data_IF_885639071657
#
_entry.id   IF_885639071657
#
_cell.length_a   1.000
_cell.length_b   1.000
_cell.length_c   1.000
_cell.angle_alpha   90.00
_cell.angle_beta   90.00
_cell.angle_gamma   90.00
#
_symmetry.space_group_name_H-M   'P 1'
#
loop_
_entity.id
_entity.type
_entity.pdbx_description
1 polymer ?
#
# COMPACT_ATOMS: atom_id res chain seq x y z
N UNK A 1 -52.87 -36.46 -79.60
CA UNK A 1 -52.20 -37.21 -78.93
C UNK A 1 -50.73 -36.51 -78.27
N UNK A 2 -50.19 -36.58 -76.97
CA UNK A 2 -49.24 -35.27 -76.62
C UNK A 2 -47.97 -36.07 -76.47
N UNK A 3 -46.58 -35.53 -77.23
CA UNK A 3 -45.61 -36.39 -76.56
C UNK A 3 -44.58 -36.12 -75.62
N UNK A 4 -44.03 -37.00 -74.86
CA UNK A 4 -43.66 -37.24 -73.80
C UNK A 4 -41.90 -36.83 -74.40
N UNK A 5 -41.35 -35.28 -73.48
CA UNK A 5 -39.89 -34.96 -72.97
C UNK A 5 -39.51 -35.99 -71.94
N UNK A 6 -38.13 -36.36 -72.62
CA UNK A 6 -37.11 -36.81 -71.37
C UNK A 6 -36.34 -35.98 -71.50
N UNK A 7 -36.07 -35.20 -70.17
CA UNK A 7 -35.44 -34.01 -69.56
C UNK A 7 -33.67 -34.78 -69.27
N UNK A 8 -32.75 -34.52 -69.55
CA UNK A 8 -31.40 -34.59 -69.28
C UNK A 8 -30.60 -33.67 -68.36
N UNK A 9 -30.68 -34.22 -67.47
CA UNK A 9 -30.21 -33.25 -66.22
C UNK A 9 -28.47 -33.05 -66.28
N UNK A 10 -27.67 -32.50 -66.94
CA UNK A 10 -26.15 -31.86 -66.53
C UNK A 10 -25.85 -32.17 -65.10
N UNK A 11 -25.25 -32.82 -64.79
CA UNK A 11 -24.47 -32.68 -63.17
C UNK A 11 -22.78 -31.63 -63.42
N UNK A 12 -22.69 -30.74 -63.10
CA UNK A 12 -21.67 -29.69 -63.22
C UNK A 12 -20.83 -30.55 -61.61
N UNK A 13 -19.65 -30.76 -61.57
CA UNK A 13 -18.81 -30.92 -60.63
C UNK A 13 -17.93 -29.62 -60.72
N UNK A 14 -17.97 -28.94 -59.34
CA UNK A 14 -17.50 -27.91 -58.78
C UNK A 14 -16.27 -28.77 -57.82
N UNK A 15 -15.01 -28.29 -58.56
CA UNK A 15 -13.58 -28.73 -58.02
C UNK A 15 -13.27 -27.89 -57.21
N UNK A 16 -13.73 -27.49 -55.72
CA UNK A 16 -12.77 -26.62 -54.81
C UNK A 16 -11.58 -27.17 -54.53
N UNK A 17 -10.83 -26.67 -55.20
CA UNK A 17 -9.30 -26.58 -53.94
C UNK A 17 -9.38 -26.10 -53.16
N UNK A 18 -9.39 -26.88 -52.06
CA UNK A 18 -8.85 -26.52 -50.50
C UNK A 18 -7.40 -26.17 -50.63
N UNK A 19 -6.90 -25.22 -50.10
CA UNK A 19 -6.09 -24.63 -49.96
C UNK A 19 -5.44 -24.62 -48.36
N UNK A 20 -4.85 -25.83 -48.02
CA UNK A 20 -4.85 -26.16 -46.65
C UNK A 20 -3.43 -25.31 -46.04
N UNK A 21 -4.39 -24.07 -45.76
CA UNK A 21 -3.41 -23.29 -44.84
C UNK A 21 -2.64 -23.97 -43.37
N UNK A 22 -1.10 -24.04 -43.67
CA UNK A 22 -0.38 -24.64 -43.06
C UNK A 22 -0.91 -23.70 -41.31
N UNK A 23 -1.84 -23.79 -40.52
CA UNK A 23 -1.43 -22.82 -39.11
C UNK A 23 -0.07 -23.38 -38.11
N UNK A 24 0.93 -23.06 -38.61
CA UNK A 24 2.27 -23.44 -37.68
C UNK A 24 1.40 -22.46 -36.08
N UNK A 25 0.94 -24.24 -35.50
CA UNK A 25 1.14 -24.00 -34.37
C UNK A 25 2.31 -23.55 -33.71
N UNK A 26 2.88 -22.43 -33.90
CA UNK A 26 3.70 -22.33 -33.01
C UNK A 26 3.56 -21.66 -31.68
N UNK A 27 3.46 -22.97 -30.91
CA UNK A 27 2.39 -22.90 -29.27
C UNK A 27 4.44 -21.55 -29.00
N UNK A 28 4.23 -20.05 -28.98
CA UNK A 28 4.92 -19.71 -28.15
C UNK A 28 5.01 -20.10 -26.87
N UNK A 29 6.61 -19.99 -27.11
CA UNK A 29 7.14 -20.56 -25.71
C UNK A 29 7.27 -19.53 -24.60
N UNK A 30 6.79 -19.60 -23.30
CA UNK A 30 6.88 -18.95 -22.91
C UNK A 30 7.96 -18.47 -22.39
N UNK A 31 8.35 -17.25 -22.16
CA UNK A 31 9.76 -16.94 -21.69
C UNK A 31 9.88 -17.08 -20.53
N UNK A 32 11.30 -17.63 -19.98
CA UNK A 32 11.52 -17.91 -18.98
C UNK A 32 12.20 -16.39 -17.89
N UNK A 33 11.73 -16.71 -16.82
CA UNK A 33 12.13 -15.18 -16.22
C UNK A 33 13.27 -15.05 -16.08
N UNK A 34 14.33 -15.73 -15.84
CA UNK A 34 15.42 -15.36 -15.99
C UNK A 34 16.03 -15.22 -17.21
N UNK A 35 15.70 -15.57 -18.88
CA UNK A 35 16.28 -14.88 -20.09
C UNK A 35 15.57 -13.72 -20.11
N UNK A 36 14.03 -13.21 -19.38
CA UNK A 36 13.50 -11.93 -19.63
C UNK A 36 14.51 -11.03 -18.57
N UNK A 37 14.77 -11.47 -17.87
CA UNK A 37 15.20 -10.05 -16.76
C UNK A 37 16.91 -9.93 -17.15
N UNK A 38 17.58 -10.80 -17.78
CA UNK A 38 18.71 -10.70 -17.84
C UNK A 38 19.60 -9.44 -18.42
N UNK A 39 20.88 -8.95 -17.63
CA UNK A 39 20.97 -7.38 -17.64
C UNK A 39 19.89 -6.65 -16.91
N UNK A 40 19.28 -6.93 -16.19
CA UNK A 40 18.10 -6.15 -15.39
C UNK A 40 18.58 -6.00 -14.12
N UNK A 41 18.43 -4.54 -13.31
CA UNK A 41 18.88 -4.80 -11.81
C UNK A 41 17.79 -5.22 -11.44
N UNK A 42 18.69 -6.42 -10.22
CA UNK A 42 17.31 -7.34 -9.33
C UNK A 42 17.63 -6.04 -7.86
N UNK A 43 16.22 -6.52 -7.71
CA UNK A 43 16.14 -6.02 -5.82
C UNK A 43 15.52 -7.13 -5.15
N UNK A 44 16.19 -7.31 -4.47
CA UNK A 44 15.66 -9.05 -3.52
C UNK A 44 15.26 -8.21 -2.26
N UNK A 45 13.52 -8.90 -2.17
CA UNK A 45 13.17 -8.62 -0.51
C UNK A 45 11.61 -9.41 -0.48
N UNK A 46 11.04 -8.76 -0.15
CA UNK A 46 9.65 -9.62 0.33
C UNK A 46 9.04 -9.78 -1.23
N UNK A 47 8.28 -9.03 -2.20
CA UNK A 47 8.20 -9.41 -3.84
C UNK A 47 9.54 -8.78 -4.42
N UNK A 48 10.18 -9.72 -4.98
CA UNK A 48 11.65 -9.27 -5.70
C UNK A 48 11.19 -8.77 -6.94
N UNK A 49 11.54 -7.72 -7.55
CA UNK A 49 11.87 -7.04 -8.34
C UNK A 49 12.98 -6.72 -9.54
N UNK A 50 12.63 -5.77 -10.59
CA UNK A 50 13.79 -5.85 -11.51
C UNK A 50 13.39 -4.63 -12.55
N UNK A 51 14.73 -3.81 -12.25
CA UNK A 51 14.65 -2.70 -12.48
C UNK A 51 15.00 -2.29 -14.19
N UNK A 52 14.62 -2.56 -15.70
CA UNK A 52 15.32 -2.51 -16.40
C UNK A 52 15.30 -0.62 -17.27
N UNK A 53 16.89 -0.52 -16.73
CA UNK A 53 17.02 1.16 -17.01
C UNK A 53 16.67 1.47 -18.44
N UNK A 54 17.33 0.60 -19.49
CA UNK A 54 16.80 0.58 -21.14
C UNK A 54 15.78 1.15 -21.31
N UNK A 55 14.49 0.56 -20.66
CA UNK A 55 12.94 0.41 -21.23
C UNK A 55 12.35 1.70 -19.86
N UNK A 56 12.96 1.81 -19.33
CA UNK A 56 12.48 2.34 -18.00
C UNK A 56 11.16 1.93 -17.15
N UNK A 57 11.64 0.37 -17.38
CA UNK A 57 10.33 -0.66 -16.41
C UNK A 57 10.32 -1.06 -15.48
N UNK A 58 9.52 -1.31 -14.54
CA UNK A 58 9.93 -2.44 -13.12
C UNK A 58 9.21 -3.25 -13.60
N UNK A 59 9.63 -4.40 -12.94
CA UNK A 59 9.06 -6.05 -13.56
C UNK A 59 8.84 -6.44 -12.20
N UNK A 60 7.16 -6.71 -12.07
CA UNK A 60 7.68 -6.93 -10.90
C UNK A 60 7.42 -8.95 -10.78
N UNK A 61 8.25 -9.88 -9.50
CA UNK A 61 8.49 -11.37 -9.70
C UNK A 61 7.31 -11.99 -8.48
N UNK A 62 6.13 -12.56 -8.89
CA UNK A 62 4.97 -13.07 -8.12
C UNK A 62 5.37 -14.18 -7.96
N UNK A 63 5.14 -14.68 -7.01
CA UNK A 63 6.07 -16.00 -6.35
C UNK A 63 4.55 -16.42 -5.55
N UNK A 64 3.79 -15.57 -4.66
CA UNK A 64 3.29 -15.76 -3.19
C UNK A 64 1.44 -15.75 -3.52
N UNK A 65 0.57 -16.62 -3.60
CA UNK A 65 -0.47 -17.06 -4.51
C UNK A 65 -1.31 -17.19 -3.36
N UNK A 66 -2.35 -16.53 -3.74
CA UNK A 66 -3.98 -16.43 -2.54
C UNK A 66 -3.24 -16.16 -0.81
N UNK A 67 -2.46 -15.53 -0.89
CA UNK A 67 -1.80 -15.36 -0.06
C UNK A 67 -1.81 -14.25 0.56
N UNK A 68 -2.30 -13.32 1.38
CA UNK A 68 -3.12 -12.04 2.08
C UNK A 68 -1.47 -11.17 2.04
N UNK A 69 -1.23 -9.92 1.51
CA UNK A 69 -0.51 -9.26 2.32
C UNK A 69 -0.89 -7.58 2.36
N UNK A 70 -0.47 -6.61 2.77
CA UNK A 70 -0.91 -5.09 3.27
C UNK A 70 -0.08 -4.30 1.56
N UNK A 71 -1.12 -3.62 0.83
CA UNK A 71 -0.83 -2.73 -0.02
C UNK A 71 -1.28 -1.55 0.97
N UNK A 72 -0.13 -0.85 0.81
CA UNK A 72 -0.37 0.83 1.77
C UNK A 72 0.17 1.72 0.71
N UNK A 73 -0.36 3.05 0.78
CA UNK A 73 0.29 4.20 -0.01
C UNK A 73 0.40 5.39 0.56
N UNK A 74 1.38 6.14 0.03
CA UNK A 74 1.53 7.24 0.92
C UNK A 74 2.29 8.60 0.17
N UNK A 75 2.66 9.40 0.57
CA UNK A 75 2.84 10.52 0.09
C UNK A 75 4.55 11.51 0.33
N UNK A 76 5.47 10.33 0.14
CA UNK A 76 6.93 11.15 0.64
C UNK A 76 7.50 12.54 0.20
N UNK A 77 6.64 13.11 -0.97
CA UNK A 77 6.87 14.22 -0.68
C UNK A 77 5.96 15.28 -1.27
N UNK A 78 5.17 16.24 -0.69
CA UNK A 78 3.80 16.89 -1.17
C UNK A 78 4.18 18.02 -1.26
N UNK A 79 3.14 18.61 -1.15
CA UNK A 79 2.79 20.35 -1.76
C UNK A 79 3.20 21.17 -0.35
N UNK A 80 3.18 20.87 0.69
CA UNK A 80 4.35 21.45 1.74
C UNK A 80 3.03 22.85 2.23
N UNK A 81 1.10 22.74 1.83
CA UNK A 81 0.22 23.31 2.22
C UNK A 81 -0.23 22.69 3.20
N UNK A 82 -0.94 23.67 4.34
CA UNK A 82 -1.28 22.56 5.57
C UNK A 82 -3.27 22.72 4.72
N UNK A 83 -3.48 23.63 4.35
CA UNK A 83 -5.06 24.55 3.72
C UNK A 83 -5.17 22.80 2.49
N UNK A 84 -4.17 23.02 1.74
CA UNK A 84 -3.99 21.60 0.56
C UNK A 84 -4.31 20.27 1.49
N UNK A 85 -3.78 19.93 2.17
CA UNK A 85 -3.89 18.94 2.88
C UNK A 85 -3.03 17.74 1.95
N UNK A 86 -1.82 18.01 1.33
CA UNK A 86 -1.00 16.78 1.06
C UNK A 86 0.49 17.35 0.97
N UNK A 87 0.74 16.67 2.64
CA UNK A 87 1.80 16.41 3.16
C UNK A 87 2.39 15.74 3.03
N UNK A 88 3.96 16.03 3.15
CA UNK A 88 5.26 15.03 3.61
C UNK A 88 5.01 14.12 4.46
N UNK A 89 5.42 12.58 3.96
CA UNK A 89 5.06 11.75 4.47
C UNK A 89 3.33 11.54 5.24
N UNK A 90 2.64 11.75 4.53
CA UNK A 90 1.47 11.38 4.85
C UNK A 90 0.47 9.85 4.17
N UNK A 91 0.89 9.31 5.00
CA UNK A 91 -0.23 7.91 5.13
C UNK A 91 -1.35 8.14 4.10
N UNK A 92 -1.97 7.30 3.16
CA UNK A 92 -2.76 7.22 2.29
C UNK A 92 -3.65 5.91 2.39
N UNK A 93 -4.63 5.32 1.74
CA UNK A 93 -5.15 3.93 1.98
C UNK A 93 -4.28 3.39 1.77
N UNK A 94 -4.78 2.28 2.63
CA UNK A 94 -4.09 0.65 2.69
C UNK A 94 -5.55 -0.28 2.61
N UNK A 95 -4.98 -1.65 2.23
CA UNK A 95 -5.78 -2.63 1.68
C UNK A 95 -4.89 -4.05 1.91
N UNK A 96 -5.26 -4.73 2.61
CA UNK A 96 -5.39 -6.13 2.48
C UNK A 96 -5.70 -6.66 0.89
N UNK A 97 -4.48 -7.19 0.16
CA UNK A 97 -4.76 -7.77 -1.12
C UNK A 97 -4.05 -9.10 -0.99
N UNK A 98 -4.10 -10.00 -2.03
CA UNK A 98 -3.49 -10.82 -2.88
C UNK A 98 -3.41 -11.06 -3.92
N UNK A 99 -2.89 -11.77 -4.47
CA UNK A 99 -2.59 -12.33 -6.73
C UNK A 99 -3.62 -13.40 -6.68
N UNK A 100 -4.48 -13.22 -7.06
CA UNK A 100 -5.37 -14.02 -8.61
C UNK A 100 -5.11 -14.82 -9.51
N UNK A 101 -4.87 -15.32 -9.58
CA UNK A 101 -4.14 -15.68 -11.60
C UNK A 101 -5.70 -16.65 -11.75
N UNK A 102 -5.93 -15.88 -13.21
CA UNK A 102 -7.15 -16.22 -14.19
C UNK A 102 -6.53 -16.16 -15.24
N UNK A 103 -5.70 -17.07 -15.64
CA UNK A 103 -4.96 -17.43 -17.39
C UNK A 103 -3.96 -16.60 -17.55
N UNK A 104 -4.00 -16.23 -18.48
CA UNK A 104 -2.59 -15.29 -18.80
C UNK A 104 -2.38 -13.73 -17.56
N UNK A 105 -3.54 -13.41 -16.34
CA UNK A 105 -3.20 -12.51 -16.19
C UNK A 105 -3.69 -12.77 -14.94
N UNK A 106 -2.95 -11.97 -14.04
CA UNK A 106 -2.79 -11.92 -12.63
C UNK A 106 -3.31 -11.33 -12.26
N UNK A 107 -4.71 -11.37 -11.21
CA UNK A 107 -5.13 -9.86 -10.67
C UNK A 107 -4.74 -9.42 -9.62
N UNK A 108 -4.45 -8.13 -8.75
CA UNK A 108 -4.32 -7.63 -7.47
C UNK A 108 -6.03 -7.56 -6.55
N UNK A 109 -6.20 -8.75 -6.13
CA UNK A 109 -7.89 -8.70 -5.46
C UNK A 109 -7.78 -8.01 -3.65
N UNK A 110 -8.60 -7.09 -3.71
CA UNK A 110 -9.11 -6.66 -1.77
C UNK A 110 -9.91 -7.54 -1.45
N UNK A 111 -10.28 -8.16 -0.86
CA UNK A 111 -11.55 -8.58 -0.22
C UNK A 111 -11.69 -7.81 0.61
N UNK A 112 -13.00 -7.95 1.21
CA UNK A 112 -13.84 -6.50 1.67
C UNK A 112 -13.73 -7.53 3.28
N UNK A 113 -12.49 -6.60 4.18
CA UNK A 113 -12.81 -7.05 5.91
C UNK A 113 -13.99 -6.33 6.46
N UNK A 114 -14.58 -5.18 6.24
CA UNK A 114 -15.85 -4.64 7.08
C UNK A 114 -16.82 -5.07 6.94
N UNK A 115 -16.50 -6.46 6.47
CA UNK A 115 -18.27 -7.30 6.47
C UNK A 115 -17.63 -8.49 6.49
N UNK A 116 -17.45 -9.96 7.82
CA UNK A 116 -17.06 -11.04 7.64
C UNK A 116 -18.29 -11.82 8.59
N UNK A 117 -18.04 -13.21 8.33
CA UNK A 117 -18.49 -14.19 9.03
C UNK A 117 -17.17 -14.81 9.94
N UNK A 118 -17.47 -14.96 11.11
CA UNK A 118 -16.29 -15.25 12.07
C UNK A 118 -17.07 -16.67 12.85
N UNK A 119 -17.47 -17.87 11.71
CA UNK A 119 -17.79 -19.48 11.89
C UNK A 119 -17.26 -20.16 11.33
N UNK A 120 -17.26 -21.22 11.85
CA UNK A 120 -16.49 -22.52 10.81
C UNK A 120 -17.60 -23.25 9.82
N UNK A 121 -18.46 -22.36 9.11
CA UNK A 121 -19.61 -23.04 8.42
C UNK A 121 -19.30 -21.88 7.18
N UNK A 122 -18.85 -22.85 6.31
CA UNK A 122 -18.41 -22.57 5.22
C UNK A 122 -19.35 -21.64 4.22
N UNK A 123 -20.68 -22.18 4.29
CA UNK A 123 -21.84 -21.93 3.70
C UNK A 123 -22.06 -20.15 3.85
N UNK A 124 -22.22 -20.42 5.23
CA UNK A 124 -22.06 -18.90 6.23
C UNK A 124 -21.22 -17.90 5.52
N UNK A 125 -19.78 -18.22 5.39
CA UNK A 125 -18.72 -17.84 5.14
C UNK A 125 -19.04 -17.42 3.30
N UNK A 126 -19.26 -18.02 2.70
CA UNK A 126 -19.40 -17.55 1.06
C UNK A 126 -21.19 -16.93 1.12
N UNK A 127 -21.44 -17.09 2.09
CA UNK A 127 -22.99 -15.84 1.47
C UNK A 127 -22.34 -14.63 1.64
N UNK A 128 -21.78 -14.44 2.87
CA UNK A 128 -20.95 -13.03 3.12
C UNK A 128 -19.93 -12.67 2.49
N UNK A 129 -19.34 -13.24 1.46
CA UNK A 129 -18.52 -13.24 0.44
C UNK A 129 -18.90 -12.73 -0.47
N UNK A 130 -19.71 -13.67 -1.59
CA UNK A 130 -20.54 -12.75 -2.07
C UNK A 130 -22.02 -11.60 -2.25
N UNK A 131 -22.02 -11.91 -1.49
CA UNK A 131 -23.10 -10.08 -0.54
C UNK A 131 -22.58 -9.12 -0.72
N UNK A 132 -20.71 -9.01 -0.48
CA UNK A 132 -20.34 -7.83 -0.08
C UNK A 132 -19.13 -8.02 -0.92
N UNK A 133 -18.80 -6.85 -2.02
CA UNK A 133 -18.07 -7.28 -3.51
C UNK A 133 -16.79 -6.87 -2.59
N UNK A 134 -15.43 -7.35 -3.24
CA UNK A 134 -14.37 -7.66 -3.67
C UNK A 134 -13.95 -6.57 -4.81
N UNK A 135 -12.70 -6.09 -4.91
CA UNK A 135 -12.05 -4.73 -5.26
C UNK A 135 -10.87 -5.49 -6.48
N UNK A 136 -11.49 -5.32 -7.68
CA UNK A 136 -9.64 -6.07 -8.09
C UNK A 136 -9.09 -4.60 -8.10
N UNK A 137 -8.17 -4.56 -7.92
CA UNK A 137 -7.18 -3.02 -7.70
C UNK A 137 -6.44 -3.04 -9.26
N UNK A 138 -6.19 -4.30 -9.76
CA UNK A 138 -5.24 -4.15 -10.72
C UNK A 138 -5.41 -5.62 -11.48
N UNK A 139 -5.07 -5.54 -12.80
CA UNK A 139 -4.83 -6.39 -13.95
C UNK A 139 -3.66 -6.67 -14.28
N UNK A 140 -2.77 -7.18 -13.83
CA UNK A 140 -1.13 -7.70 -15.19
C UNK A 140 -1.21 -8.75 -15.89
N UNK A 141 -0.94 -8.36 -17.14
CA UNK A 141 -0.45 -9.41 -18.28
C UNK A 141 0.80 -10.40 -17.66
N UNK A 142 0.73 -11.64 -18.14
CA UNK A 142 2.10 -12.25 -17.57
C UNK A 142 2.84 -12.38 -18.59
N UNK A 143 4.27 -11.95 -18.70
CA UNK A 143 5.50 -11.27 -19.71
C UNK A 143 6.26 -12.95 -19.23
N UNK A 144 6.42 -13.53 -18.03
CA UNK A 144 7.36 -14.38 -18.23
C UNK A 144 7.00 -15.13 -16.99
N UNK A 145 7.63 -16.95 -17.03
CA UNK A 145 6.85 -17.24 -15.83
C UNK A 145 8.28 -18.90 -15.90
N UNK A 146 8.31 -19.05 -14.51
CA UNK A 146 8.91 -20.22 -14.32
C UNK A 146 8.72 -20.66 -13.10
N UNK A 147 8.73 -22.06 -13.18
CA UNK A 147 7.79 -22.96 -12.20
C UNK A 147 6.79 -22.28 -11.64
N UNK A 148 7.03 -21.71 -10.60
CA UNK A 148 5.36 -21.21 -9.95
C UNK A 148 5.37 -20.00 -9.18
N UNK A 149 6.41 -19.05 -10.58
CA UNK A 149 6.49 -17.55 -10.14
C UNK A 149 6.35 -16.95 -11.65
N UNK A 150 5.70 -15.92 -11.28
CA UNK A 150 5.31 -15.36 -12.90
C UNK A 150 6.43 -14.12 -12.74
N UNK A 151 6.79 -13.19 -13.79
CA UNK A 151 7.09 -11.89 -13.90
C UNK A 151 6.34 -10.97 -14.60
N UNK A 152 5.92 -9.61 -14.11
CA UNK A 152 4.24 -8.99 -14.99
C UNK A 152 4.93 -7.62 -15.15
N UNK A 153 5.13 -7.05 -16.05
CA UNK A 153 5.22 -5.33 -16.06
C UNK A 153 4.21 -4.44 -15.29
N UNK A 154 4.70 -4.12 -14.22
CA UNK A 154 4.44 -3.37 -12.92
C UNK A 154 4.42 -1.48 -13.43
N UNK A 155 4.87 -1.75 -14.22
CA UNK A 155 5.01 -0.25 -14.50
C UNK A 155 4.00 1.14 -14.42
N UNK A 156 3.02 0.56 -15.64
CA UNK A 156 1.63 1.12 -15.45
C UNK A 156 1.13 1.16 -13.73
N UNK A 157 1.34 0.20 -12.85
CA UNK A 157 0.37 0.14 -11.93
C UNK A 157 0.95 1.12 -10.66
N UNK A 158 2.56 1.25 -10.75
CA UNK A 158 3.14 2.20 -9.65
C UNK A 158 3.20 3.54 -10.21
N UNK A 159 2.87 3.65 -11.63
CA UNK A 159 2.92 5.15 -12.39
C UNK A 159 1.64 5.82 -12.32
N UNK A 160 1.04 5.62 -11.53
CA UNK A 160 -0.78 6.24 -11.10
C UNK A 160 -0.73 7.02 -9.84
N UNK A 161 -1.75 7.87 -9.78
CA UNK A 161 -2.22 8.71 -8.80
C UNK A 161 -3.09 8.40 -7.80
N UNK A 162 -2.20 7.43 -6.82
CA UNK A 162 -2.78 6.49 -5.91
C UNK A 162 -3.47 7.19 -4.68
N UNK A 163 -2.52 8.44 -4.46
CA UNK A 163 -3.20 8.96 -3.27
C UNK A 163 -4.20 10.48 -3.61
N UNK A 164 -5.17 9.73 -5.11
CA UNK A 164 -5.92 10.86 -5.36
C UNK A 164 -5.26 12.51 -4.96
N UNK A 165 -4.19 12.73 -5.96
CA UNK A 165 -3.90 14.52 -5.41
C UNK A 165 -4.69 14.99 -6.51
N UNK A 166 -5.02 15.04 -7.77
CA UNK A 166 -6.07 15.58 -8.32
C UNK A 166 -7.78 15.39 -7.85
N UNK A 167 -8.28 14.66 -7.19
CA UNK A 167 -9.34 15.12 -6.52
C UNK A 167 -9.17 15.43 -5.33
N UNK A 168 -7.98 15.65 -4.35
CA UNK A 168 -7.65 16.58 -3.12
C UNK A 168 -7.66 17.83 -3.78
N UNK A 169 -7.26 18.63 -4.82
CA UNK A 169 -7.34 19.81 -5.67
C UNK A 169 -8.11 20.15 -5.83
N UNK A 170 -9.01 19.56 -6.01
CA UNK A 170 -10.57 19.99 -6.87
C UNK A 170 -11.69 19.99 -5.63
N UNK A 171 -11.40 19.04 -4.69
CA UNK A 171 -12.23 19.16 -3.50
C UNK A 171 -11.60 20.77 -2.92
N UNK A 172 -10.59 20.86 -2.61
CA UNK A 172 -10.17 21.90 -2.29
C UNK A 172 -10.09 23.52 -3.29
N UNK A 173 -10.80 23.22 -4.13
CA UNK A 173 -10.95 24.39 -4.88
C UNK A 173 -9.70 24.96 -5.47
N UNK A 174 -8.22 24.04 -5.64
CA UNK A 174 -7.25 24.60 -6.22
C UNK A 174 -6.69 24.48 -7.61
N UNK A 175 -8.17 23.90 -8.11
CA UNK A 175 -7.82 23.81 -9.99
C UNK A 175 -8.47 22.62 -10.16
N UNK A 176 -8.56 22.05 -11.19
CA UNK A 176 -8.38 20.59 -12.06
C UNK A 176 -7.44 20.68 -12.78
N UNK A 177 -6.58 19.65 -12.07
CA UNK A 177 -5.42 18.61 -12.63
C UNK A 177 -5.78 17.36 -13.22
N UNK A 178 -4.73 17.05 -14.10
CA UNK A 178 -4.38 15.37 -14.21
C UNK A 178 -3.25 15.14 -14.53
N UNK A 179 -2.87 13.39 -14.84
CA UNK A 179 -1.71 12.96 -14.57
C UNK A 179 -0.90 13.39 -15.58
N UNK A 180 0.20 13.63 -16.05
CA UNK A 180 0.61 13.55 -17.38
C UNK A 180 1.85 12.63 -17.13
N UNK A 181 1.60 11.90 -17.76
CA UNK A 181 2.36 10.27 -18.32
C UNK A 181 3.70 10.83 -18.62
N UNK A 182 4.11 12.05 -19.24
CA UNK A 182 5.01 12.02 -19.97
C UNK A 182 6.05 13.22 -19.62
N UNK A 183 5.75 13.17 -17.99
CA UNK A 183 6.64 13.79 -16.57
C UNK A 183 6.31 13.13 -15.24
N UNK A 184 6.36 11.70 -15.47
CA UNK A 184 6.31 10.85 -14.34
C UNK A 184 7.51 9.66 -14.97
N UNK A 185 8.04 9.57 -13.69
CA UNK A 185 9.26 8.45 -13.51
C UNK A 185 9.46 7.75 -12.20
N UNK A 186 9.39 6.64 -12.27
CA UNK A 186 10.27 6.01 -11.25
C UNK A 186 11.61 7.11 -10.04
N UNK A 187 11.09 7.10 -8.74
CA UNK A 187 12.54 7.55 -7.95
C UNK A 187 13.31 6.79 -7.28
N UNK A 188 14.36 6.21 -8.29
CA UNK A 188 15.14 5.06 -7.75
C UNK A 188 15.58 5.36 -6.42
N UNK A 189 16.29 6.48 -5.96
CA UNK A 189 17.05 6.82 -4.55
C UNK A 189 15.87 5.96 -3.45
N UNK A 190 14.54 5.82 -3.65
CA UNK A 190 14.33 5.76 -2.71
C UNK A 190 12.98 4.43 -2.76
N UNK A 191 13.50 3.66 -4.16
CA UNK A 191 12.67 2.82 -4.68
C UNK A 191 13.60 1.13 -3.93
N UNK A 192 13.01 0.70 -3.36
CA UNK A 192 13.91 -0.39 -2.03
C UNK A 192 13.01 -1.64 -1.80
N UNK A 193 14.16 -2.63 -1.73
CA UNK A 193 13.48 -3.86 -0.80
C UNK A 193 14.04 -4.59 0.53
N UNK A 194 12.84 -4.86 1.44
CA UNK A 194 13.41 -5.47 2.56
C UNK A 194 12.65 -6.85 2.69
N UNK A 195 12.98 -7.39 3.87
CA UNK A 195 12.89 -8.62 4.40
C UNK A 195 11.17 -8.68 4.31
N UNK A 196 10.96 -7.61 5.08
CA UNK A 196 9.30 -8.40 5.22
C UNK A 196 8.21 -6.94 4.24
N UNK A 197 9.17 -6.01 3.46
CA UNK A 197 8.07 -4.89 2.51
C UNK A 197 9.12 -4.84 1.31
N UNK A 198 8.17 -4.13 0.14
CA UNK A 198 8.41 -3.92 -0.90
C UNK A 198 8.32 -2.29 -1.19
N UNK A 199 9.01 -1.53 -1.55
CA UNK A 199 8.45 -0.38 -1.52
C UNK A 199 8.82 0.67 -3.08
N UNK A 200 8.28 1.11 -3.95
CA UNK A 200 8.57 1.60 -4.93
C UNK A 200 7.98 2.83 -5.07
N UNK A 201 8.73 4.36 -5.02
CA UNK A 201 8.48 5.06 -4.90
C UNK A 201 8.21 6.18 -6.44
N UNK A 202 7.24 6.95 -6.99
CA UNK A 202 7.32 7.47 -8.42
C UNK A 202 6.95 9.00 -8.31
N UNK A 203 7.89 10.00 -9.36
CA UNK A 203 7.64 10.87 -9.19
C UNK A 203 6.64 11.25 -10.48
N UNK A 204 5.67 11.83 -9.69
CA UNK A 204 3.92 12.10 -10.31
C UNK A 204 4.17 13.51 -10.56
N UNK A 205 3.55 14.09 -11.66
CA UNK A 205 3.42 15.19 -12.59
C UNK A 205 2.00 15.71 -12.72
N UNK A 206 1.00 16.36 -12.31
CA UNK A 206 0.14 16.59 -12.37
C UNK A 206 -0.42 18.22 -13.56
N UNK A 207 -1.17 18.27 -14.86
CA UNK A 207 -0.88 19.88 -15.12
C UNK A 207 -2.47 19.67 -15.02
N UNK A 208 -2.75 20.90 -15.64
CA UNK A 208 -3.96 21.67 -14.81
C UNK A 208 -4.37 23.36 -15.26
N UNK A 209 -5.16 23.37 -14.66
CA UNK A 209 -5.65 25.16 -14.52
C UNK A 209 -5.86 25.72 -13.06
N UNK A 210 -4.82 26.56 -12.60
CA UNK A 210 -4.79 26.72 -11.59
C UNK A 210 -5.49 27.94 -10.99
N UNK A 211 -6.79 27.59 -10.04
CA UNK A 211 -7.86 28.52 -9.42
C UNK A 211 -7.58 28.47 -8.28
N UNK A 212 -6.98 28.35 -7.22
CA UNK A 212 -6.56 28.39 -5.88
C UNK A 212 -5.68 29.15 -5.17
N UNK A 213 -5.72 29.75 -4.20
CA UNK A 213 -4.45 30.61 -4.23
C UNK A 213 -3.49 29.96 -3.18
N UNK A 214 -4.02 29.18 -2.50
CA UNK A 214 -2.79 27.86 -1.86
C UNK A 214 -1.56 27.47 -2.72
N UNK A 215 -2.37 26.56 -4.22
CA UNK A 215 -1.35 26.21 -4.70
C UNK A 215 -0.42 27.15 -5.40
N UNK A 216 -0.83 28.72 -6.00
CA UNK A 216 0.07 29.55 -6.52
C UNK A 216 0.94 30.28 -5.44
N UNK A 217 0.82 29.59 -3.90
CA UNK A 217 1.94 30.44 -2.82
C UNK A 217 2.46 29.25 -2.34
N UNK A 218 2.11 28.26 -2.80
CA UNK A 218 3.74 27.07 -2.62
C UNK A 218 4.05 26.18 -3.57
N UNK A 219 3.58 26.36 -4.88
CA UNK A 219 4.07 25.58 -5.88
C UNK A 219 4.57 26.60 -7.00
N UNK A 220 6.36 26.39 -7.63
CA UNK A 220 6.46 27.37 -8.53
C UNK A 220 5.97 27.72 -9.46
N UNK A 221 5.20 27.09 -10.40
CA UNK A 221 4.62 26.98 -11.28
C UNK A 221 2.97 26.00 -11.26
N UNK A 222 2.08 27.07 -10.86
CA UNK A 222 0.76 26.23 -10.43
C UNK A 222 0.11 25.27 -11.08
N UNK A 223 0.56 25.46 -12.22
CA UNK A 223 -0.43 24.99 -13.78
C UNK A 223 0.66 23.45 -13.74
N UNK A 224 1.72 23.24 -13.17
CA UNK A 224 2.39 21.94 -13.40
C UNK A 224 2.62 21.36 -11.48
N UNK A 225 1.81 20.29 -11.13
CA UNK A 225 2.15 20.19 -9.62
C UNK A 225 3.41 18.70 -9.79
N UNK A 226 4.34 18.75 -9.03
CA UNK A 226 5.15 17.73 -9.27
C UNK A 226 5.12 17.21 -7.70
N UNK A 227 4.76 15.70 -7.39
CA UNK A 227 4.61 15.10 -5.48
C UNK A 227 5.76 13.99 -6.18
N UNK A 228 5.63 13.35 -4.52
CA UNK A 228 6.01 11.81 -5.27
C UNK A 228 5.41 10.90 -3.88
N UNK A 229 5.08 9.72 -4.99
CA UNK A 229 3.71 9.41 -4.31
C UNK A 229 4.46 7.57 -4.00
N UNK A 230 4.55 6.70 -3.02
CA UNK A 230 4.91 5.71 -2.84
C UNK A 230 3.35 4.12 -2.58
N UNK A 231 4.56 3.33 -3.08
CA UNK A 231 3.55 2.22 -3.11
C UNK A 231 4.48 0.89 -2.18
N UNK A 232 3.70 0.29 -1.25
CA UNK A 232 4.08 -0.24 -0.15
C UNK A 232 3.35 -1.53 -0.36
N UNK A 233 4.33 -2.98 -0.81
CA UNK A 233 3.70 -4.28 -0.62
C UNK A 233 4.65 -5.01 0.55
N UNK A 234 3.50 -4.93 2.00
CA UNK A 234 3.98 -5.37 3.55
C UNK A 234 3.74 -6.38 3.55
N UNK A 235 4.45 -7.04 4.69
CA UNK A 235 4.23 -8.59 5.17
C UNK A 235 2.81 -8.48 6.02
N UNK A 236 1.81 -9.30 6.55
CA UNK A 236 1.00 -9.43 7.29
C UNK A 236 1.81 -9.91 8.32
N UNK A 237 1.10 -9.36 9.65
CA UNK A 237 1.51 -10.07 10.86
C UNK A 237 1.30 -11.56 10.86
N UNK A 238 2.06 -12.27 11.61
CA UNK A 238 1.50 -13.81 12.19
C UNK A 238 0.41 -14.15 13.06
N UNK A 239 -0.63 -15.10 12.56
CA UNK A 239 -1.31 -15.47 13.90
C UNK A 239 -1.01 -15.55 15.00
N UNK A 240 -1.95 -15.21 15.96
CA UNK A 240 -1.34 -15.25 17.40
C UNK A 240 -1.77 -13.93 18.22
N UNK A 241 -1.99 -12.60 17.48
CA UNK A 241 -2.53 -11.75 18.28
C UNK A 241 -3.72 -11.46 18.81
N UNK A 242 -3.75 -11.17 19.88
CA UNK A 242 -5.06 -10.96 20.57
C UNK A 242 -5.63 -9.71 20.13
N UNK A 243 -6.95 -9.02 19.43
CA UNK A 243 -7.71 -8.00 19.53
C UNK A 243 -7.97 -7.64 20.85
N UNK A 244 -8.10 -6.34 21.09
CA UNK A 244 -8.71 -5.73 22.54
C UNK A 244 -9.88 -4.72 21.98
N UNK A 245 -11.01 -5.23 22.78
CA UNK A 245 -12.70 -4.66 22.46
C UNK A 245 -12.18 -3.13 22.59
N UNK A 246 -12.40 -2.40 21.52
CA UNK A 246 -12.74 -0.92 21.97
C UNK A 246 -13.58 -0.48 22.94
N UNK A 247 -12.96 0.70 23.71
CA UNK A 247 -13.91 1.20 25.10
C UNK A 247 -13.64 2.46 24.66
N UNK A 248 -15.03 3.34 24.63
CA UNK A 248 -15.03 4.91 23.94
C UNK A 248 -14.50 5.32 25.05
N UNK A 249 -14.28 5.13 26.52
CA UNK A 249 -13.56 5.70 27.29
C UNK A 249 -11.97 5.76 27.52
N UNK A 250 -11.44 5.15 26.35
CA UNK A 250 -10.01 4.75 26.14
C UNK A 250 -9.44 5.47 25.24
N UNK A 251 -9.64 7.06 24.48
CA UNK A 251 -9.64 7.82 23.59
C UNK A 251 -8.79 6.94 22.42
N UNK A 252 -9.01 5.16 22.30
CA UNK A 252 -8.02 5.13 21.07
C UNK A 252 -8.46 4.97 20.09
N UNK A 253 -7.36 4.90 18.93
CA UNK A 253 -7.88 4.75 17.60
C UNK A 253 -8.50 2.96 17.34
N UNK A 254 -9.38 2.78 15.81
CA UNK A 254 -9.51 1.50 16.40
C UNK A 254 -10.23 1.27 14.79
N UNK A 255 -10.35 -0.49 14.88
CA UNK A 255 -10.78 -0.79 13.57
C UNK A 255 -12.38 -0.55 14.14
N UNK A 256 -13.41 -1.35 12.74
CA UNK A 256 -14.73 -1.81 13.19
C UNK A 256 -15.00 -2.71 11.84
N UNK A 257 -15.67 -3.49 12.25
CA UNK A 257 -16.48 -4.76 10.99
C UNK A 257 -18.08 -5.25 11.54
N UNK A 258 -18.62 -5.51 10.90
CA UNK A 258 -19.99 -6.30 10.95
C UNK A 258 -19.80 -7.72 10.66
N UNK A 259 -19.55 -7.98 12.08
CA UNK A 259 -20.02 -9.98 12.25
C UNK A 259 -21.42 -10.57 11.78
N UNK A 260 -21.58 -11.02 10.46
CA UNK A 260 -22.94 -12.02 10.19
C UNK A 260 -23.29 -12.69 11.03
N UNK A 261 -22.08 -13.64 11.61
CA UNK A 261 -21.67 -14.98 12.32
C UNK A 261 -22.57 -14.28 13.58
N UNK A 262 -23.17 -12.92 14.18
CA UNK A 262 -23.49 -12.49 15.38
C UNK A 262 -24.92 -13.34 15.74
N UNK A 263 -24.95 -13.16 16.88
CA UNK A 263 -26.78 -13.55 17.25
C UNK A 263 -27.33 -12.50 16.72
N UNK A 264 -28.70 -12.93 16.70
CA UNK A 264 -29.66 -11.64 16.03
C UNK A 264 -29.77 -10.74 17.67
N UNK A 265 -29.67 -11.11 18.44
CA UNK A 265 -29.74 -10.17 19.96
C UNK A 265 -28.20 -9.72 20.38
N UNK A 266 -27.29 -9.37 19.60
CA UNK A 266 -25.73 -8.88 19.98
C UNK A 266 -25.98 -7.83 19.06
N UNK A 267 -24.74 -6.95 19.50
CA UNK A 267 -24.65 -5.69 17.95
C UNK A 267 -23.39 -6.48 17.15
N UNK A 268 -24.11 -6.62 16.08
CA UNK A 268 -23.17 -6.71 14.92
C UNK A 268 -22.11 -6.10 14.40
N UNK A 269 -21.67 -5.08 14.62
CA UNK A 269 -20.85 -4.31 15.02
C UNK A 269 -19.64 -4.50 15.91
N UNK A 270 -18.59 -4.79 15.24
CA UNK A 270 -17.59 -5.44 16.30
C UNK A 270 -16.35 -4.32 16.50
N UNK A 271 -16.04 -3.88 17.15
CA UNK A 271 -15.15 -2.81 17.27
C UNK A 271 -13.47 -3.52 18.39
N UNK A 272 -12.30 -3.17 17.84
CA UNK A 272 -11.13 -3.38 18.66
C UNK A 272 -10.20 -2.20 18.10
N UNK A 273 -9.25 -1.94 19.43
CA UNK A 273 -8.64 -0.58 19.36
C UNK A 273 -7.84 -1.49 18.46
N UNK A 274 -6.44 0.08 18.02
CA UNK A 274 -5.27 0.05 17.63
C UNK A 274 -4.39 0.00 18.52
N UNK A 275 -3.22 -1.19 18.42
CA UNK A 275 -2.26 -1.02 19.60
C UNK A 275 -1.42 -2.52 18.69
N UNK A 276 -0.05 -1.58 19.10
CA UNK A 276 1.29 -2.51 19.07
C UNK A 276 1.11 -4.05 19.59
N UNK A 277 1.53 -4.85 18.95
CA UNK A 277 1.87 -6.16 20.32
C UNK A 277 2.84 -6.35 20.92
N UNK A 278 2.64 -6.62 22.02
CA UNK A 278 3.33 -6.53 23.76
C UNK A 278 3.05 -7.73 24.46
N UNK A 279 4.11 -8.62 24.93
CA UNK A 279 3.85 -9.73 25.68
C UNK A 279 5.10 -9.67 26.93
N UNK A 280 4.71 -9.78 28.02
CA UNK A 280 6.01 -9.82 29.27
C UNK A 280 6.50 -11.35 28.57
N UNK A 281 8.05 -11.45 29.00
CA UNK A 281 9.17 -12.56 28.32
C UNK A 281 8.67 -13.77 29.60
N UNK A 282 8.30 -12.83 30.55
CA UNK A 282 7.59 -13.75 32.00
C UNK A 282 6.62 -13.33 32.61
N UNK A 283 5.47 -13.84 31.52
CA UNK A 283 3.89 -13.62 31.86
C UNK A 283 3.68 -13.64 33.33
N UNK A 284 4.42 -14.28 34.47
CA UNK A 284 3.76 -14.63 35.66
C UNK A 284 4.59 -13.62 36.47
N UNK A 285 5.48 -12.59 36.27
CA UNK A 285 6.02 -11.97 36.79
C UNK A 285 5.44 -10.23 37.13
N UNK A 286 5.46 -9.81 38.28
CA UNK A 286 4.51 -8.93 38.35
C UNK A 286 5.36 -7.87 37.36
N UNK A 287 7.04 -7.93 37.12
CA UNK A 287 7.76 -7.09 36.49
C UNK A 287 8.73 -7.59 35.43
N UNK A 288 8.42 -7.35 34.13
CA UNK A 288 9.13 -8.10 33.17
C UNK A 288 9.48 -7.53 32.09
N UNK A 289 10.30 -7.57 31.41
CA UNK A 289 11.05 -7.22 29.80
C UNK A 289 9.99 -7.52 29.23
N UNK A 290 9.45 -6.69 28.18
CA UNK A 290 8.71 -7.36 27.05
C UNK A 290 9.70 -8.61 26.28
N UNK A 291 8.62 -9.36 25.42
CA UNK A 291 9.14 -9.64 24.23
C UNK A 291 10.52 -9.71 23.28
N UNK A 292 9.35 -8.47 22.53
CA UNK A 292 10.07 -7.43 21.57
C UNK A 292 9.44 -6.19 22.68
N UNK A 293 10.27 -4.93 22.77
CA UNK A 293 10.30 -3.92 22.89
C UNK A 293 9.48 -3.11 21.55
N UNK A 294 8.87 -2.02 21.99
CA UNK A 294 8.02 -0.81 21.07
C UNK A 294 9.65 0.11 20.89
N UNK A 295 10.18 -0.04 19.92
CA UNK A 295 11.15 1.27 19.65
C UNK A 295 10.83 2.27 18.59
N UNK A 296 10.43 3.57 18.53
CA UNK A 296 10.73 4.21 17.75
C UNK A 296 11.49 4.91 17.70
N UNK A 297 12.41 5.91 16.40
CA UNK A 297 13.83 6.37 16.00
C UNK A 297 12.93 7.99 15.65
N UNK A 298 13.89 8.59 16.07
CA UNK A 298 13.77 10.14 15.48
C UNK A 298 14.43 10.30 14.39
N UNK A 299 13.52 10.69 13.18
CA UNK A 299 13.95 11.17 11.98
C UNK A 299 15.24 11.79 12.30
N UNK A 300 16.62 11.82 11.59
CA UNK A 300 17.69 12.76 12.01
C UNK A 300 17.54 13.76 11.02
N UNK A 301 16.75 14.19 10.26
CA UNK A 301 16.66 15.59 10.09
C UNK A 301 15.95 16.41 11.09
N UNK A 302 15.68 16.32 11.86
CA UNK A 302 15.37 17.07 12.95
C UNK A 302 16.86 18.08 13.91
N UNK A 303 16.66 19.41 13.93
CA UNK A 303 17.66 20.06 14.32
C UNK A 303 18.03 19.84 15.71
N UNK A 304 19.06 19.73 16.06
CA UNK A 304 19.24 20.43 17.69
C UNK A 304 18.98 21.82 17.89
N UNK A 305 18.11 22.19 19.03
CA UNK A 305 18.04 21.32 20.30
C UNK A 305 16.87 20.55 20.54
N UNK A 306 15.88 20.73 18.81
CA UNK A 306 14.92 20.22 18.91
C UNK A 306 14.65 18.58 19.24
N UNK A 307 15.89 17.93 18.07
CA UNK A 307 15.98 16.49 18.42
C UNK A 307 16.02 15.60 19.45
N UNK A 308 17.00 16.13 20.52
CA UNK A 308 17.18 15.76 21.82
C UNK A 308 15.71 16.05 22.73
N UNK A 309 15.10 16.95 22.18
CA UNK A 309 13.96 17.35 23.46
C UNK A 309 12.73 16.17 22.62
N UNK A 310 12.99 15.93 21.50
CA UNK A 310 11.61 14.96 20.79
C UNK A 310 11.91 13.62 21.17
N UNK A 311 13.40 13.23 21.53
CA UNK A 311 13.63 11.72 21.83
C UNK A 311 13.82 11.76 23.39
N UNK A 312 13.55 12.55 24.30
CA UNK A 312 13.58 12.98 25.83
C UNK A 312 11.57 13.00 26.21
N UNK A 313 11.64 13.68 25.72
CA UNK A 313 9.51 13.66 25.89
C UNK A 313 9.00 12.53 25.44
N UNK A 314 9.15 11.97 24.02
CA UNK A 314 8.75 10.53 23.45
C UNK A 314 9.29 9.85 24.90
N UNK A 315 10.38 9.62 24.99
CA UNK A 315 10.95 8.35 26.27
C UNK A 315 9.52 7.95 27.41
N UNK A 316 8.80 9.67 27.88
CA UNK A 316 8.55 9.86 29.13
C UNK A 316 6.77 8.69 29.11
N UNK A 317 6.54 8.72 27.80
CA UNK A 317 5.39 6.94 27.87
C UNK A 317 5.94 5.75 27.99
N UNK A 318 7.62 5.65 28.22
CA UNK A 318 8.28 4.48 28.87
C UNK A 318 7.46 4.40 30.61
N UNK A 319 7.21 5.52 31.30
CA UNK A 319 7.00 5.22 32.58
C UNK A 319 5.43 4.74 32.87
N UNK A 320 4.93 4.90 31.86
CA UNK A 320 3.30 4.40 31.50
C UNK A 320 3.18 3.24 31.49
N UNK A 321 4.20 2.08 30.77
CA UNK A 321 4.86 1.02 30.60
C UNK A 321 5.16 0.49 31.71
N UNK A 322 5.80 1.08 32.17
CA UNK A 322 6.49 0.67 33.72
C UNK A 322 5.14 0.74 34.73
N UNK A 323 4.56 1.52 35.07
CA UNK A 323 3.35 1.34 35.67
C UNK A 323 2.49 0.37 35.83
N UNK A 324 2.19 -0.51 34.44
CA UNK A 324 1.80 -1.32 34.29
C UNK A 324 2.38 -2.70 34.44
N UNK A 325 3.45 -2.74 34.70
CA UNK A 325 4.42 -3.70 34.97
C UNK A 325 5.46 -4.30 33.99
N UNK A 326 5.80 -3.78 33.34
CA UNK A 326 6.47 -3.82 32.11
C UNK A 326 8.37 -2.87 32.44
N UNK A 327 9.36 -3.64 32.32
CA UNK A 327 10.34 -2.96 32.09
C UNK A 327 11.58 -3.09 30.76
N UNK A 328 11.73 -1.58 30.41
CA UNK A 328 11.99 -0.71 29.29
C UNK A 328 11.11 -1.15 27.67
N UNK A 329 10.07 -1.64 27.86
CA UNK A 329 9.17 -2.03 27.02
C UNK A 329 8.59 -1.03 25.91
N UNK A 330 9.21 0.82 26.30
CA UNK A 330 8.72 1.38 25.42
C UNK A 330 9.92 2.62 24.81
N UNK A 331 10.53 2.52 23.81
CA UNK A 331 11.74 2.80 23.51
C UNK A 331 12.08 3.92 22.75
N UNK A 332 12.67 5.70 22.93
CA UNK A 332 12.33 6.28 21.36
C UNK A 332 14.40 6.18 21.29
N UNK A 333 14.83 5.92 20.34
CA UNK A 333 15.98 6.43 19.94
C UNK A 333 16.10 7.43 18.93
N UNK A 334 17.56 8.13 18.37
CA UNK A 334 17.64 8.55 16.99
C UNK A 334 18.20 7.48 16.40
N UNK A 335 17.48 7.72 14.77
CA UNK A 335 17.57 6.56 13.72
C UNK A 335 19.07 6.39 13.46
N UNK A 336 19.58 5.16 13.45
CA UNK A 336 21.05 5.01 13.15
C UNK A 336 21.40 5.41 11.59
N UNK A 337 22.26 5.66 11.40
CA UNK A 337 22.79 6.03 9.95
C UNK A 337 22.55 4.78 8.94
N UNK A 338 22.66 3.50 9.09
CA UNK A 338 22.42 2.75 8.31
C UNK A 338 21.17 1.98 8.37
N UNK A 339 19.93 2.64 9.13
CA UNK A 339 18.75 1.99 9.25
C UNK A 339 17.98 3.40 8.29
N UNK A 340 16.96 2.19 7.17
CA UNK A 340 16.07 2.98 6.19
C UNK A 340 15.08 3.24 7.17
N UNK A 341 14.13 4.38 7.36
CA UNK A 341 13.09 4.69 7.78
C UNK A 341 11.63 3.91 6.84
N UNK A 342 11.80 3.66 5.66
CA UNK A 342 11.19 2.73 4.57
C UNK A 342 11.17 1.60 5.24
N UNK A 343 12.24 0.55 5.82
CA UNK A 343 12.22 -0.29 6.77
C UNK A 343 11.15 -0.52 7.40
N UNK A 344 10.15 -1.36 7.12
CA UNK A 344 8.70 -1.39 8.19
C UNK A 344 8.75 -2.02 9.46
N UNK A 345 10.02 -2.59 9.85
CA UNK A 345 10.64 -2.99 11.04
C UNK A 345 10.70 -1.98 12.38
N UNK A 346 10.43 -0.61 11.65
CA UNK A 346 11.47 0.29 12.58
C UNK A 346 10.00 0.96 12.59
N UNK A 347 9.72 1.65 13.67
CA UNK A 347 8.39 2.95 14.23
C UNK A 347 9.39 4.08 13.59
N UNK A 348 8.58 5.15 13.40
CA UNK A 348 9.31 6.46 12.65
C UNK A 348 8.53 7.35 13.37
N UNK A 349 8.88 8.51 13.81
CA UNK A 349 8.92 9.92 14.62
C UNK A 349 9.90 11.01 13.43
N UNK A 350 9.17 11.54 12.08
CA UNK A 350 9.73 11.91 11.15
C UNK A 350 9.28 12.94 11.09
N UNK A 351 10.15 13.71 10.93
CA UNK A 351 10.17 15.42 11.23
C UNK A 351 9.48 16.40 9.96
N UNK A 352 8.70 16.95 9.61
CA UNK A 352 8.34 18.01 9.05
C UNK A 352 8.30 19.12 8.72
N UNK A 353 7.90 19.61 7.25
CA UNK A 353 8.20 21.09 6.99
C UNK A 353 6.77 21.75 6.10
N UNK A 354 6.10 22.55 6.72
CA UNK A 354 4.89 23.28 6.28
C UNK A 354 4.84 24.95 5.74
N UNK A 355 4.51 25.45 5.19
CA UNK A 355 4.15 26.70 4.91
C UNK A 355 3.58 27.34 6.43
N UNK A 356 2.75 26.62 6.36
CA UNK A 356 1.62 27.36 7.47
C UNK A 356 1.88 25.82 9.04
N UNK A 357 1.03 26.54 10.13
CA UNK A 357 1.12 25.87 11.16
C UNK A 357 -0.13 25.13 10.74
N UNK A 358 0.49 23.45 11.04
CA UNK A 358 0.04 22.00 10.78
C UNK A 358 -0.28 21.47 12.06
N UNK A 359 -0.84 20.44 12.06
CA UNK A 359 -0.90 19.54 13.21
C UNK A 359 0.26 18.43 13.07
N UNK A 360 0.27 18.05 14.55
CA UNK A 360 0.92 16.50 14.84
C UNK A 360 0.18 15.70 14.55
N UNK A 361 0.68 14.38 13.67
CA UNK A 361 -0.55 13.06 13.61
C UNK A 361 0.54 11.90 14.13
N UNK A 362 -0.39 10.83 14.92
CA UNK A 362 0.25 9.77 15.34
C UNK A 362 -0.89 8.63 14.56
N UNK A 363 0.07 8.38 13.43
CA UNK A 363 -0.87 7.21 12.58
C UNK A 363 -0.17 6.31 12.56
N UNK A 364 -0.98 5.31 11.81
CA UNK A 364 0.41 3.89 12.00
C UNK A 364 -0.45 3.15 10.71
N UNK A 365 0.36 2.32 10.43
CA UNK A 365 0.28 1.19 9.28
C UNK A 365 -0.59 -0.19 10.39
N UNK A 366 -1.59 -0.76 10.11
CA UNK A 366 -2.39 -1.73 10.88
C UNK A 366 -2.57 -2.65 10.35
N UNK A 367 -3.05 -3.88 10.55
CA UNK A 367 -3.70 -4.82 10.20
C UNK A 367 -5.37 -4.70 10.66
N UNK A 368 -5.88 -4.49 9.82
CA UNK A 368 -7.43 -4.35 9.47
C UNK A 368 -8.19 -5.45 10.24
N UNK A 369 -7.53 -6.45 9.92
CA UNK A 369 -7.74 -7.64 10.49
C UNK A 369 -7.99 -7.70 12.34
N UNK A 370 -7.02 -6.95 12.55
CA UNK A 370 -6.96 -7.19 14.06
C UNK A 370 -6.56 -5.99 15.43
N UNK A 371 -6.64 -5.16 14.32
CA UNK A 371 -5.84 -3.74 15.05
C UNK A 371 -5.14 -3.82 15.33
N UNK A 372 -3.59 -4.89 15.12
CA UNK A 372 -2.33 -4.97 15.36
C UNK A 372 -1.71 -3.56 14.55
N UNK A 373 -0.70 -3.03 15.61
CA UNK A 373 0.33 -1.79 14.45
C UNK A 373 1.37 -2.58 14.12
N UNK A 374 1.84 -2.75 12.69
CA UNK A 374 2.76 -3.01 12.12
C UNK A 374 3.47 -1.96 11.89
N UNK A 375 3.57 -0.93 12.16
CA UNK A 375 4.44 0.42 12.34
C UNK A 375 3.74 1.19 12.32
N UNK A 376 4.42 2.26 13.82
CA UNK A 376 3.87 3.35 14.28
C UNK A 376 4.57 4.38 13.06
N UNK A 377 3.96 5.71 12.54
CA UNK A 377 4.27 6.45 12.08
C UNK A 377 4.02 8.05 12.37
N UNK A 378 4.65 8.48 13.60
CA UNK A 378 4.69 10.09 14.36
C UNK A 378 4.90 11.09 12.71
N UNK A 379 3.94 11.86 12.83
CA UNK A 379 4.87 13.55 12.16
C UNK A 379 4.53 14.24 12.95
N UNK A 380 5.83 15.08 12.96
CA UNK A 380 6.18 16.26 14.06
C UNK A 380 6.72 17.90 13.06
N UNK A 381 5.60 18.97 13.29
CA UNK A 381 5.86 19.70 12.55
C UNK A 381 7.08 20.91 13.40
N UNK A 382 7.82 21.52 12.06
CA UNK A 382 9.15 22.05 12.48
C UNK A 382 8.37 23.92 13.12
N UNK A 383 7.19 24.10 12.11
CA UNK A 383 6.77 25.20 12.89
C UNK A 383 5.65 25.75 13.76
N UNK A 384 5.38 24.54 14.64
CA UNK A 384 4.85 24.67 15.74
C UNK A 384 5.91 25.43 17.07
N UNK A 385 7.27 24.99 17.06
CA UNK A 385 7.93 25.03 17.71
C UNK A 385 8.11 26.87 17.72
N UNK A 386 8.25 27.28 16.45
CA UNK A 386 8.58 28.64 16.13
C UNK A 386 7.47 29.49 16.31
N UNK A 387 6.29 29.14 16.48
CA UNK A 387 5.10 29.81 17.02
C UNK A 387 4.91 30.15 18.29
N UNK A 388 5.14 28.60 19.30
CA UNK A 388 4.92 28.85 20.11
C UNK A 388 6.11 29.62 21.07
N UNK A 389 7.29 29.36 20.47
CA UNK A 389 8.51 30.50 21.30
C UNK A 389 7.94 32.33 20.64
N UNK A 390 7.16 32.11 19.47
CA UNK A 390 6.86 33.81 19.35
C UNK A 390 5.84 33.73 20.28
N UNK A 391 5.28 33.21 20.74
CA UNK A 391 3.44 33.81 22.19
C UNK A 391 4.11 33.30 23.22
N UNK A 392 5.07 33.15 23.77
CA UNK A 392 5.92 32.67 24.99
C UNK A 392 6.65 33.67 25.71
#
# INVERSE_FOLDING_TARGET
MRPVYWMSVLLLLFITTTSAQQRSTDTARVQTITDKVAGMQKFPGYFPFYWDAKAGKVWLEIDKWNSEFLYAESLPAGIGSNDIGLDRGQLGNSFIVRFDRVGPKVLLVAPNYEFRALTNNVDELLAVKDAFAESTLWGFDVAAEESNRVLVDATSFYLRDVHQVTNTLQRGQQGTYRLDPSRCAFYLPNTKNFPLNTEVETTLTFTGEPTGQFVRQVVPAPEAITVRERHSFVQLPPAGYKPRVFDPRASFQGIAYMDFATPIEEPVTKRYIERHCLAKKDPSAAVSEAVEPIVYYVDRGAPEPVRSALVEGARWWNQGFEAIGYKDAFRVEVMPPDVDPMDVRYNVIQWVHRSTRGWSYGNSLTDPRTGEIIQGRVSLGSLRDRQDFLIA
#
